data_IF_803103371478
#
_entry.id   IF_803103371478
#
_cell.length_a   1.000
_cell.length_b   1.000
_cell.length_c   1.000
_cell.angle_alpha   90.00
_cell.angle_beta   90.00
_cell.angle_gamma   90.00
#
_symmetry.space_group_name_H-M   'P 1'
#
loop_
_entity.id
_entity.type
_entity.pdbx_description
1 polymer ?
#
# COMPACT_ATOMS: atom_id res chain seq x y z
N UNK A 1 -5.83 -31.84 16.48
CA UNK A 1 -5.23 -30.23 16.47
C UNK A 1 -6.10 -29.69 18.22
N UNK A 2 -4.93 -28.76 18.42
CA UNK A 2 -5.11 -28.08 19.92
C UNK A 2 -6.65 -27.44 19.37
N UNK A 3 -7.56 -27.59 20.79
CA UNK A 3 -8.36 -26.09 20.79
C UNK A 3 -8.69 -25.21 20.27
N UNK A 4 -9.08 -24.46 19.03
CA UNK A 4 -9.40 -23.87 18.51
C UNK A 4 -9.36 -22.37 19.72
N UNK A 5 -9.83 -22.26 19.95
CA UNK A 5 -10.45 -21.07 21.39
C UNK A 5 -9.30 -21.23 22.41
N UNK A 6 -8.30 -22.17 23.10
CA UNK A 6 -7.30 -21.79 23.17
C UNK A 6 -6.41 -21.51 22.84
N UNK A 7 -5.69 -21.93 21.64
CA UNK A 7 -5.01 -21.44 20.56
C UNK A 7 -4.98 -19.87 20.08
N UNK A 8 -6.27 -19.32 19.97
CA UNK A 8 -6.77 -18.09 19.47
C UNK A 8 -6.51 -17.30 20.88
N UNK A 9 -6.44 -17.68 22.27
CA UNK A 9 -6.83 -16.60 23.21
C UNK A 9 -5.06 -16.85 23.61
N UNK A 10 -4.23 -17.66 24.05
CA UNK A 10 -3.03 -17.74 23.46
C UNK A 10 -1.84 -16.72 22.59
N UNK A 11 -2.64 -16.96 21.17
CA UNK A 11 -1.80 -15.90 20.62
C UNK A 11 -2.75 -14.54 20.36
N UNK A 12 -3.77 -14.26 21.35
CA UNK A 12 -4.18 -12.95 21.47
C UNK A 12 -3.19 -12.38 22.99
N UNK A 13 -3.43 -13.00 24.02
CA UNK A 13 -2.70 -12.74 25.30
C UNK A 13 -1.28 -12.02 24.41
N UNK A 14 -0.25 -13.41 23.86
CA UNK A 14 1.24 -12.41 23.36
C UNK A 14 0.80 -11.51 22.49
N UNK A 15 0.05 -11.13 21.68
CA UNK A 15 -0.12 -9.77 20.94
C UNK A 15 -0.45 -8.83 21.67
N UNK A 16 -1.41 -8.91 22.73
CA UNK A 16 -1.56 -7.67 24.07
C UNK A 16 -0.36 -7.71 24.90
N UNK A 17 0.76 -8.80 25.42
CA UNK A 17 2.41 -8.11 25.46
C UNK A 17 3.03 -7.28 24.83
N UNK A 18 2.82 -7.70 23.83
CA UNK A 18 3.32 -7.16 22.59
C UNK A 18 3.03 -5.29 22.36
N UNK A 19 2.28 -5.35 22.38
CA UNK A 19 1.25 -4.43 22.04
C UNK A 19 1.06 -3.44 23.21
N UNK A 20 0.87 -3.80 24.64
CA UNK A 20 1.40 -2.74 26.13
C UNK A 20 2.63 -3.02 26.04
N UNK A 21 3.73 -3.65 25.70
CA UNK A 21 5.09 -2.93 25.88
C UNK A 21 5.55 -2.04 24.92
N UNK A 22 4.84 -1.73 23.54
CA UNK A 22 5.08 -0.89 22.42
C UNK A 22 4.59 0.11 23.01
N UNK A 23 3.16 0.48 23.36
CA UNK A 23 2.45 1.95 24.47
C UNK A 23 2.99 2.56 25.55
N UNK A 24 4.14 1.46 26.26
CA UNK A 24 4.87 2.19 27.43
C UNK A 24 5.99 2.94 26.76
N UNK A 25 6.89 2.06 25.57
CA UNK A 25 8.20 2.93 24.43
C UNK A 25 7.42 3.84 23.72
N UNK A 26 6.22 3.62 23.54
CA UNK A 26 5.87 4.94 22.68
C UNK A 26 5.55 6.36 23.54
N UNK A 27 5.26 6.17 25.12
CA UNK A 27 4.82 7.25 25.76
C UNK A 27 6.33 7.31 26.15
N UNK A 28 7.21 6.55 26.34
CA UNK A 28 8.73 7.07 26.82
C UNK A 28 8.99 7.86 25.81
N UNK A 29 9.09 7.78 24.43
CA UNK A 29 9.74 8.26 23.02
C UNK A 29 8.99 9.87 23.20
N UNK A 30 7.55 9.90 23.15
CA UNK A 30 7.13 10.88 22.93
C UNK A 30 7.53 11.81 24.02
N UNK A 31 7.85 11.30 25.62
CA UNK A 31 8.62 12.15 27.10
C UNK A 31 9.67 12.84 26.16
N UNK A 32 10.73 11.76 26.01
CA UNK A 32 11.78 12.23 25.28
C UNK A 32 11.90 13.10 24.30
N UNK A 33 11.14 13.09 23.15
CA UNK A 33 11.03 14.32 22.64
C UNK A 33 10.48 15.15 22.98
N UNK A 34 9.56 15.69 23.77
CA UNK A 34 9.52 16.92 24.54
C UNK A 34 10.42 16.97 25.13
N UNK A 35 11.43 16.43 26.29
CA UNK A 35 12.32 17.31 27.06
C UNK A 35 13.56 17.82 26.33
N UNK A 36 14.00 16.66 24.70
CA UNK A 36 14.82 17.48 24.07
C UNK A 36 14.29 18.53 23.78
N UNK A 37 12.82 18.84 23.21
CA UNK A 37 12.65 20.38 22.53
C UNK A 37 12.52 21.52 24.23
N UNK A 38 11.89 21.35 24.77
CA UNK A 38 12.41 21.79 25.93
C UNK A 38 14.26 22.32 26.36
N UNK A 39 15.23 21.25 26.55
CA UNK A 39 16.41 21.72 26.19
C UNK A 39 16.69 22.35 25.08
N UNK A 40 16.17 22.27 23.85
CA UNK A 40 16.36 23.39 23.22
C UNK A 40 15.95 24.43 23.29
N UNK A 41 14.83 25.13 24.00
CA UNK A 41 15.07 26.24 24.01
C UNK A 41 15.63 26.51 25.48
N UNK A 42 16.13 25.82 25.93
CA UNK A 42 16.97 26.35 27.18
C UNK A 42 18.52 26.89 26.47
N UNK A 43 18.82 25.74 25.74
CA UNK A 43 20.13 26.12 24.75
C UNK A 43 20.18 27.50 23.96
N UNK A 44 19.03 27.28 23.17
CA UNK A 44 18.91 28.61 21.99
C UNK A 44 18.75 30.02 22.90
N UNK A 45 18.49 29.52 24.36
CA UNK A 45 17.98 31.11 24.70
C UNK A 45 19.73 31.33 25.88
N UNK A 46 20.05 30.32 26.62
CA UNK A 46 21.67 30.68 26.88
C UNK A 46 22.34 31.07 25.90
N UNK A 47 22.52 30.47 24.75
CA UNK A 47 23.42 30.53 23.83
C UNK A 47 23.01 32.14 23.13
N UNK A 48 22.05 32.49 23.00
CA UNK A 48 21.40 34.11 22.57
C UNK A 48 21.74 35.06 23.66
N UNK A 49 21.67 34.87 25.30
CA UNK A 49 21.85 36.08 26.18
C UNK A 49 23.12 36.02 26.97
N UNK A 50 23.23 34.89 27.13
CA UNK A 50 25.14 34.46 27.81
C UNK A 50 26.15 34.49 26.89
N UNK A 51 26.08 33.73 25.63
CA UNK A 51 27.10 33.45 24.71
C UNK A 51 27.85 32.36 25.46
N UNK A 52 27.20 31.91 26.35
CA UNK A 52 28.01 30.46 27.34
C UNK A 52 27.83 29.12 26.25
N UNK A 53 27.14 29.34 25.30
CA UNK A 53 26.82 27.86 25.46
C UNK A 53 27.38 27.87 23.31
N UNK A 54 27.44 27.01 22.58
CA UNK A 54 27.95 27.41 20.75
C UNK A 54 26.59 27.12 20.70
N UNK A 55 26.00 27.39 19.57
CA UNK A 55 25.45 27.29 18.58
C UNK A 55 25.47 25.93 17.70
N UNK A 56 26.60 25.13 17.90
CA UNK A 56 26.03 23.51 17.38
C UNK A 56 25.95 23.00 18.32
N UNK A 57 25.78 23.63 20.13
CA UNK A 57 24.30 22.30 20.33
C UNK A 57 23.18 22.26 19.78
N UNK A 58 22.77 23.40 19.17
CA UNK A 58 21.41 23.24 18.85
C UNK A 58 21.13 21.60 17.63
N UNK A 59 21.74 22.19 16.57
CA UNK A 59 22.14 21.15 15.54
C UNK A 59 22.41 19.44 16.34
N UNK A 60 23.15 19.19 17.39
CA UNK A 60 23.31 17.91 18.49
C UNK A 60 22.02 17.74 19.15
N UNK A 61 20.92 18.67 19.24
CA UNK A 61 19.87 18.68 19.50
C UNK A 61 18.61 18.31 18.70
N UNK A 62 18.88 18.70 17.43
CA UNK A 62 18.17 18.73 16.15
C UNK A 62 18.47 17.08 15.95
N UNK A 63 19.98 17.01 15.77
CA UNK A 63 20.06 15.44 15.17
C UNK A 63 19.40 14.17 16.76
N UNK A 64 19.64 14.45 17.48
CA UNK A 64 18.74 13.97 18.43
C UNK A 64 17.39 13.32 18.18
N UNK A 65 16.80 14.44 17.98
CA UNK A 65 15.45 14.63 17.97
C UNK A 65 14.75 14.13 16.31
N UNK A 66 15.49 14.01 15.64
CA UNK A 66 15.43 13.28 14.10
C UNK A 66 15.38 11.67 14.33
N UNK A 67 16.48 11.73 15.08
CA UNK A 67 17.30 10.22 15.59
C UNK A 67 15.72 9.34 16.73
N UNK A 68 15.17 10.06 17.37
CA UNK A 68 14.36 9.87 18.27
C UNK A 68 12.72 9.90 17.35
N UNK A 69 12.28 10.36 16.61
CA UNK A 69 11.50 10.79 15.25
C UNK A 69 11.40 9.79 14.63
N UNK A 70 12.06 8.80 14.07
CA UNK A 70 12.97 7.71 13.28
C UNK A 70 11.87 6.30 14.20
N UNK A 71 13.06 6.28 15.19
CA UNK A 71 13.13 5.23 16.64
C UNK A 71 11.33 5.23 17.09
N UNK A 72 10.65 6.54 16.55
CA UNK A 72 9.27 6.56 17.10
C UNK A 72 8.44 5.83 16.38
N UNK A 73 8.74 6.16 15.09
CA UNK A 73 7.76 5.60 13.78
C UNK A 73 8.63 4.09 13.58
N UNK A 74 9.31 3.52 13.96
CA UNK A 74 9.37 2.10 14.12
C UNK A 74 8.54 1.70 15.62
N UNK A 75 8.43 2.28 16.08
CA UNK A 75 7.88 1.98 17.35
C UNK A 75 6.00 1.82 17.14
N UNK A 76 5.59 3.28 16.34
CA UNK A 76 4.37 3.03 16.06
C UNK A 76 4.07 2.15 14.87
N UNK A 77 4.48 1.46 14.39
CA UNK A 77 4.27 0.83 13.03
C UNK A 77 4.54 -0.71 13.69
N UNK A 78 5.19 -1.00 14.67
CA UNK A 78 5.01 -2.26 15.35
C UNK A 78 3.80 -2.23 16.24
N UNK A 79 3.68 -0.91 16.97
CA UNK A 79 2.16 -1.06 18.01
C UNK A 79 1.04 -1.23 16.90
N UNK A 80 1.37 -0.30 15.94
CA UNK A 80 -0.06 -0.89 14.76
C UNK A 80 -0.12 -1.96 14.69
N UNK A 81 0.82 -3.00 14.46
CA UNK A 81 1.27 -4.29 13.91
C UNK A 81 0.55 -5.46 15.04
N UNK A 82 1.17 -5.32 15.76
CA UNK A 82 0.44 -5.86 17.06
C UNK A 82 -0.89 -5.68 17.36
N UNK A 83 -1.66 -4.14 17.74
CA UNK A 83 -3.15 -3.83 17.61
C UNK A 83 -3.50 -4.43 16.38
N UNK A 84 -3.16 -4.75 15.48
CA UNK A 84 -4.04 -5.44 14.41
C UNK A 84 -4.47 -6.79 14.35
N UNK A 85 -3.13 -7.56 14.45
CA UNK A 85 -3.20 -8.86 14.79
C UNK A 85 -4.13 -9.14 16.18
N UNK A 86 -3.89 -8.79 17.26
CA UNK A 86 -4.63 -8.93 18.74
C UNK A 86 -6.50 -8.50 18.44
N UNK A 87 -6.69 -7.61 17.40
CA UNK A 87 -7.87 -7.80 16.62
C UNK A 87 -8.49 -8.40 15.98
N UNK A 88 -7.74 -8.78 15.44
CA UNK A 88 -7.63 -10.31 14.51
C UNK A 88 -8.16 -11.46 15.18
N UNK A 89 -7.60 -11.50 16.32
CA UNK A 89 -7.96 -13.04 17.27
C UNK A 89 -9.07 -12.46 18.03
N UNK A 90 -9.07 -11.55 18.34
CA UNK A 90 -10.43 -11.22 18.97
C UNK A 90 -11.75 -10.92 18.49
N UNK A 91 -11.51 -10.63 16.77
CA UNK A 91 -13.02 -11.51 16.32
C UNK A 91 -12.94 -12.80 16.43
N UNK A 92 -11.73 -13.36 15.80
CA UNK A 92 -11.80 -14.94 15.46
C UNK A 92 -12.23 -15.18 16.74
N UNK A 93 -12.18 -15.23 18.30
CA UNK A 93 -13.01 -15.47 19.35
C UNK A 93 -14.17 -15.53 19.39
N UNK A 94 -15.28 -14.18 19.03
CA UNK A 94 -15.76 -13.49 19.05
C UNK A 94 -16.78 -14.91 18.02
N UNK A 95 -16.38 -15.05 16.97
CA UNK A 95 -17.17 -15.86 15.78
C UNK A 95 -16.80 -17.20 16.67
N UNK A 96 -16.12 -17.91 17.58
CA UNK A 96 -16.75 -19.21 17.93
C UNK A 96 -17.13 -19.16 19.13
N UNK A 97 -17.66 -18.29 19.59
CA UNK A 97 -18.23 -17.73 21.16
C UNK A 97 -19.73 -17.19 20.66
N UNK A 98 -20.28 -17.21 19.04
CA UNK A 98 -21.26 -16.59 18.46
C UNK A 98 -21.60 -15.06 18.59
N UNK A 99 -20.43 -14.23 19.43
CA UNK A 99 -20.52 -12.97 19.82
C UNK A 99 -19.98 -11.85 18.45
N UNK A 100 -20.74 -12.58 16.93
CA UNK A 100 -19.83 -11.85 16.06
C UNK A 100 -21.16 -10.94 15.10
N UNK A 101 -22.33 -11.09 15.52
CA UNK A 101 -23.20 -10.06 14.66
C UNK A 101 -23.22 -8.24 14.51
N UNK A 102 -22.99 -8.04 13.57
CA UNK A 102 -22.73 -6.77 13.93
C UNK A 102 -21.39 -5.78 14.27
N UNK A 103 -20.45 -7.18 13.74
CA UNK A 103 -19.19 -6.76 13.58
C UNK A 103 -17.75 -6.76 12.85
N UNK A 104 -18.86 -7.47 11.80
CA UNK A 104 -18.25 -7.37 9.85
C UNK A 104 -18.91 -6.43 9.13
N UNK A 105 -18.95 -7.59 8.01
CA UNK A 105 -19.25 -6.70 6.29
C UNK A 105 -20.47 -7.50 6.43
N UNK A 106 -21.57 -6.84 6.54
CA UNK A 106 -23.01 -7.46 6.45
C UNK A 106 -22.87 -7.83 5.04
N UNK A 107 -22.49 -7.41 3.88
CA UNK A 107 -22.67 -7.80 2.81
C UNK A 107 -24.13 -7.47 2.33
N UNK A 108 -24.48 -6.70 2.77
CA UNK A 108 -25.73 -5.63 2.22
C UNK A 108 -25.64 -5.00 0.61
N UNK A 109 -24.90 -5.01 0.33
CA UNK A 109 -24.17 -4.56 -1.11
C UNK A 109 -24.14 -6.34 -2.03
N UNK A 110 -24.79 -7.21 -1.63
CA UNK A 110 -24.86 -8.05 -2.76
C UNK A 110 -26.65 -8.51 -2.28
N UNK A 111 -27.44 -8.13 -1.45
CA UNK A 111 -28.42 -8.55 -0.81
C UNK A 111 -29.27 -8.13 -2.67
N UNK A 112 -30.14 -9.11 -3.12
CA UNK A 112 -30.83 -8.78 -4.14
C UNK A 112 -32.56 -9.41 -3.91
N UNK A 113 -33.75 -8.31 -4.35
CA UNK A 113 -34.49 -8.99 -4.27
C UNK A 113 -35.02 -9.87 -4.13
N UNK A 114 -34.60 -10.53 -5.54
CA UNK A 114 -35.46 -11.94 -6.38
C UNK A 114 -34.82 -12.78 -5.97
N UNK A 115 -33.43 -13.04 -4.89
CA UNK A 115 -33.14 -14.22 -4.64
C UNK A 115 -33.77 -15.42 -3.90
N UNK A 116 -34.01 -16.67 -4.83
CA UNK A 116 -34.80 -17.87 -4.03
C UNK A 116 -34.84 -18.37 -2.95
N UNK A 117 -33.95 -18.65 -2.20
CA UNK A 117 -33.43 -18.77 -0.98
C UNK A 117 -32.71 -17.63 -0.08
N UNK A 118 -32.23 -16.52 -0.30
CA UNK A 118 -30.91 -15.40 0.82
C UNK A 118 -31.75 -15.10 1.83
N UNK A 119 -33.06 -14.98 1.68
CA UNK A 119 -34.00 -14.15 2.43
C UNK A 119 -33.97 -15.06 3.58
N UNK A 120 -34.67 -16.49 3.29
CA UNK A 120 -34.99 -17.72 4.29
C UNK A 120 -33.43 -17.94 4.80
N UNK A 121 -32.69 -17.59 4.51
CA UNK A 121 -31.04 -18.29 5.14
C UNK A 121 -30.72 -17.18 5.51
N UNK A 122 -30.87 -16.28 5.24
CA UNK A 122 -29.72 -15.16 6.08
C UNK A 122 -28.88 -15.06 5.49
N UNK A 123 -28.57 -15.08 4.26
CA UNK A 123 -27.16 -14.75 3.34
C UNK A 123 -26.41 -13.95 3.54
N UNK A 124 -27.32 -12.32 3.45
CA UNK A 124 -26.91 -11.33 3.91
C UNK A 124 -27.42 -10.06 4.39
N UNK A 125 -26.96 -9.32 5.29
CA UNK A 125 -27.21 -8.34 6.40
C UNK A 125 -26.69 -8.85 7.46
N UNK A 126 -26.76 -8.03 8.32
CA UNK A 126 -26.39 -8.38 9.62
C UNK A 126 -27.09 -9.42 10.65
N UNK A 127 -25.98 -10.20 10.91
CA UNK A 127 -25.97 -11.38 11.70
C UNK A 127 -26.13 -12.56 10.42
N UNK A 128 -25.69 -12.15 9.20
CA UNK A 128 -26.30 -13.23 8.23
C UNK A 128 -24.63 -14.20 7.96
N UNK A 129 -25.29 -15.43 7.24
CA UNK A 129 -24.32 -16.36 6.85
C UNK A 129 -22.77 -15.35 6.16
N UNK A 130 -22.94 -14.35 5.57
CA UNK A 130 -21.93 -13.69 4.83
C UNK A 130 -21.29 -13.14 5.82
N UNK A 131 -21.68 -12.55 7.02
CA UNK A 131 -21.04 -11.74 7.91
C UNK A 131 -20.10 -12.62 8.64
N UNK A 132 -20.83 -13.75 8.98
CA UNK A 132 -20.12 -14.64 9.83
C UNK A 132 -18.61 -14.95 9.30
N UNK A 133 -18.72 -15.65 7.66
CA UNK A 133 -17.96 -16.06 6.93
C UNK A 133 -16.30 -15.33 6.64
N UNK A 134 -17.54 -14.14 6.43
CA UNK A 134 -16.29 -13.08 5.38
C UNK A 134 -15.17 -12.27 6.11
N UNK A 135 -13.94 -13.30 6.09
CA UNK A 135 -12.79 -12.64 6.55
C UNK A 135 -11.88 -12.05 5.22
N UNK A 136 -12.78 -11.47 4.03
CA UNK A 136 -11.90 -11.53 2.99
C UNK A 136 -11.37 -9.51 3.07
N UNK A 137 -10.03 -9.22 2.87
CA UNK A 137 -9.63 -8.21 2.98
C UNK A 137 -9.64 -7.00 1.38
N UNK A 138 -10.22 -7.79 0.34
CA UNK A 138 -10.24 -6.97 -0.66
C UNK A 138 -11.83 -7.16 -1.22
N UNK A 139 -12.44 -6.23 -1.48
CA UNK A 139 -13.91 -6.43 -2.51
C UNK A 139 -13.79 -7.80 -3.70
N UNK A 140 -13.09 -8.42 -4.40
CA UNK A 140 -12.55 -9.21 -4.94
C UNK A 140 -13.37 -10.55 -4.48
N UNK A 141 -12.48 -10.86 -3.41
CA UNK A 141 -12.57 -12.12 -2.34
C UNK A 141 -14.10 -12.10 -2.23
N UNK A 142 -14.44 -11.12 -1.40
CA UNK A 142 -16.13 -10.54 -1.01
C UNK A 142 -16.97 -10.83 -2.21
N UNK A 143 -16.94 -10.61 -3.15
CA UNK A 143 -17.71 -10.24 -4.36
C UNK A 143 -17.29 -12.04 -4.83
N UNK A 144 -16.19 -13.17 -4.93
CA UNK A 144 -16.22 -14.48 -4.38
C UNK A 144 -17.31 -14.98 -3.74
N UNK A 145 -17.09 -14.77 -2.48
CA UNK A 145 -17.88 -15.69 -1.50
C UNK A 145 -19.57 -14.88 -1.81
N UNK A 146 -20.21 -14.16 -1.93
CA UNK A 146 -20.94 -14.03 -2.53
C UNK A 146 -21.44 -14.83 -3.08
N UNK A 147 -21.07 -14.55 -4.49
CA UNK A 147 -21.03 -15.40 -5.66
C UNK A 147 -21.57 -17.46 -4.96
N UNK A 148 -20.66 -17.52 -4.21
CA UNK A 148 -20.34 -19.00 -3.80
C UNK A 148 -21.53 -19.34 -2.75
N UNK A 149 -21.95 -18.11 -1.97
CA UNK A 149 -23.49 -18.54 -1.36
C UNK A 149 -24.46 -17.98 -2.06
N UNK A 150 -24.83 -17.57 -3.01
CA UNK A 150 -25.93 -17.35 -3.98
C UNK A 150 -26.00 -18.09 -4.79
N UNK A 151 -24.93 -19.38 -5.32
CA UNK A 151 -25.22 -20.26 -6.21
C UNK A 151 -24.65 -21.67 -5.56
N UNK A 152 -25.07 -22.71 -6.30
CA UNK A 152 -24.90 -24.16 -5.47
C UNK A 152 -23.38 -24.29 -6.44
N UNK A 153 -22.80 -25.73 -5.67
CA UNK A 153 -21.57 -25.64 -6.30
C UNK A 153 -21.41 -27.64 -6.58
N UNK A 154 -21.24 -28.06 -7.35
CA UNK A 154 -21.26 -29.15 -8.00
C UNK A 154 -20.12 -30.07 -6.90
N UNK A 155 -20.29 -31.27 -6.30
CA UNK A 155 -20.05 -32.22 -5.07
C UNK A 155 -17.94 -31.94 -5.54
N UNK A 156 -17.29 -32.29 -6.83
CA UNK A 156 -16.22 -31.96 -6.92
C UNK A 156 -15.54 -30.79 -6.61
N UNK A 157 -16.32 -29.74 -6.90
CA UNK A 157 -15.97 -28.42 -6.75
C UNK A 157 -15.99 -28.39 -4.97
N UNK A 158 -16.92 -28.65 -4.52
CA UNK A 158 -16.78 -28.69 -2.87
C UNK A 158 -15.85 -29.65 -2.06
N UNK A 159 -15.71 -30.31 -2.79
CA UNK A 159 -14.85 -31.42 -2.36
C UNK A 159 -12.93 -30.74 -2.29
N UNK A 160 -13.04 -30.42 -3.36
CA UNK A 160 -11.86 -30.25 -3.54
C UNK A 160 -11.16 -28.51 -2.84
N UNK A 161 -12.24 -27.57 -2.98
CA UNK A 161 -12.20 -26.37 -1.74
C UNK A 161 -11.87 -26.67 -0.43
N UNK A 162 -12.79 -27.52 0.09
CA UNK A 162 -12.64 -28.44 1.77
C UNK A 162 -11.01 -28.69 1.78
N UNK A 163 -10.16 -29.37 0.73
CA UNK A 163 -8.88 -29.59 0.37
C UNK A 163 -8.04 -28.30 0.96
N UNK A 164 -8.36 -27.53 0.60
CA UNK A 164 -7.86 -26.08 0.17
C UNK A 164 -8.14 -25.13 1.93
N UNK A 165 -9.49 -25.36 2.45
CA UNK A 165 -9.59 -24.93 3.70
C UNK A 165 -8.91 -25.76 4.83
N UNK A 166 -8.72 -27.37 4.80
CA UNK A 166 -7.97 -27.99 5.49
C UNK A 166 -6.52 -28.33 6.07
N UNK A 167 -5.88 -27.45 4.40
CA UNK A 167 -4.68 -26.91 4.28
C UNK A 167 -3.99 -25.50 4.99
N UNK A 168 -5.29 -24.63 5.02
CA UNK A 168 -5.15 -23.61 5.17
C UNK A 168 -5.52 -23.25 6.75
N UNK A 169 -6.68 -24.15 7.33
CA UNK A 169 -6.89 -24.11 8.59
C UNK A 169 -5.52 -24.20 9.18
N UNK A 170 -4.49 -25.06 9.16
CA UNK A 170 -3.27 -25.09 10.14
C UNK A 170 -2.41 -24.04 10.06
N UNK A 171 -2.45 -22.83 8.70
CA UNK A 171 -1.49 -22.11 8.46
C UNK A 171 -1.67 -21.07 9.42
N UNK A 172 -1.80 -20.93 10.85
CA UNK A 172 -2.08 -19.24 11.36
C UNK A 172 -1.08 -18.46 11.46
N UNK A 173 0.02 -18.39 11.32
CA UNK A 173 0.73 -17.42 11.01
C UNK A 173 0.56 -16.66 9.42
N UNK A 174 0.38 -17.47 8.48
CA UNK A 174 -0.05 -17.46 7.22
C UNK A 174 -1.66 -16.32 7.15
N UNK A 175 -2.08 -16.79 7.75
CA UNK A 175 -3.87 -16.25 8.33
C UNK A 175 -3.41 -14.80 8.92
N UNK A 176 -3.03 -14.94 10.00
CA UNK A 176 -2.27 -13.75 10.55
C UNK A 176 -2.08 -12.46 9.99
N UNK A 177 -0.80 -13.05 9.01
CA UNK A 177 -0.02 -12.32 8.37
C UNK A 177 -0.74 -11.43 7.34
N UNK A 178 -1.76 -12.15 6.33
CA UNK A 178 -2.54 -11.71 5.86
C UNK A 178 -3.76 -10.81 6.15
N UNK A 179 -3.96 -10.96 7.40
CA UNK A 179 -5.40 -10.23 8.00
C UNK A 179 -4.56 -9.00 8.02
N UNK A 180 -3.16 -9.12 9.09
CA UNK A 180 -2.69 -7.62 8.93
C UNK A 180 -2.12 -6.95 8.10
N UNK A 181 -1.95 -7.16 7.20
CA UNK A 181 -1.36 -6.80 6.07
C UNK A 181 -2.54 -6.26 5.14
N UNK A 182 -3.67 -6.94 5.17
CA UNK A 182 -4.54 -6.63 4.44
C UNK A 182 -5.83 -5.72 4.93
N UNK A 183 -5.77 -5.51 6.11
CA UNK A 183 -6.41 -4.42 6.91
C UNK A 183 -6.47 -3.42 6.49
N UNK A 184 -5.43 -2.75 6.27
CA UNK A 184 -4.77 -1.00 5.16
C UNK A 184 -5.18 -1.54 4.15
N UNK A 185 -5.58 -2.46 3.65
CA UNK A 185 -5.53 -2.15 1.55
C UNK A 185 -6.85 -2.29 1.34
N UNK A 186 -7.72 -2.59 1.77
CA UNK A 186 -9.60 -2.55 1.16
C UNK A 186 -9.44 -0.72 0.84
N UNK A 187 -9.13 0.50 1.66
CA UNK A 187 -9.78 1.96 1.09
C UNK A 187 -8.65 2.13 -0.02
N UNK A 188 -7.65 1.65 0.27
CA UNK A 188 -6.44 2.54 -0.64
C UNK A 188 -6.09 1.68 -2.23
N UNK A 189 -6.85 -0.01 -2.31
CA UNK A 189 -6.72 -0.83 -3.65
C UNK A 189 -8.04 -0.66 -4.11
N UNK A 190 -8.14 0.01 -5.38
CA UNK A 190 -9.28 -0.21 -6.17
C UNK A 190 -8.64 -1.74 -7.61
N UNK A 191 -8.98 -2.76 -7.22
CA UNK A 191 -8.53 -3.91 -8.20
C UNK A 191 -8.75 -3.92 -9.63
N UNK A 192 -10.05 -3.32 -9.74
CA UNK A 192 -11.03 -3.79 -10.87
C UNK A 192 -10.56 -2.30 -11.80
N UNK A 193 -10.22 -1.13 -11.78
CA UNK A 193 -9.97 0.11 -12.11
C UNK A 193 -8.39 -0.18 -12.32
N UNK A 194 -7.13 -0.83 -11.53
CA UNK A 194 -5.72 -1.47 -11.64
C UNK A 194 -5.99 -2.45 -12.95
N UNK A 195 -6.92 -3.30 -12.64
CA UNK A 195 -6.61 -4.20 -14.02
C UNK A 195 -7.16 -3.34 -15.39
N UNK A 196 -8.31 -2.98 -15.55
CA UNK A 196 -8.74 -2.27 -16.61
C UNK A 196 -7.92 -0.92 -17.08
N UNK A 197 -6.69 -0.09 -16.03
CA UNK A 197 -5.60 0.68 -16.52
C UNK A 197 -4.75 -0.50 -17.09
N UNK A 198 -4.55 -1.59 -16.47
CA UNK A 198 -2.99 -2.10 -17.32
C UNK A 198 -3.37 -3.03 -18.12
N UNK A 199 -4.58 -2.98 -18.44
CA UNK A 199 -5.11 -3.95 -20.14
C UNK A 199 -5.60 -3.45 -20.73
N UNK A 200 -5.78 -1.41 -20.83
CA UNK A 200 -6.02 -0.71 -21.53
C UNK A 200 -4.67 -0.73 -22.82
N UNK A 201 -4.77 -0.35 -23.86
CA UNK A 201 -4.12 0.12 -24.87
C UNK A 201 -3.02 1.00 -24.56
N UNK A 202 -1.39 0.99 -24.74
CA UNK A 202 -0.31 1.89 -24.44
C UNK A 202 -1.20 3.25 -25.60
N UNK A 203 -1.16 3.99 -24.39
CA UNK A 203 -1.66 5.55 -25.31
C UNK A 203 -0.33 6.78 -25.73
N UNK A 204 0.88 6.29 -25.57
CA UNK A 204 1.97 7.14 -25.45
C UNK A 204 2.88 6.26 -26.81
N UNK A 205 3.77 7.24 -27.47
CA UNK A 205 4.58 7.12 -28.76
C UNK A 205 5.68 6.13 -28.24
N UNK A 206 6.38 5.42 -29.04
CA UNK A 206 7.42 4.74 -28.39
C UNK A 206 9.00 5.18 -27.69
N UNK A 207 9.81 4.34 -27.87
CA UNK A 207 10.71 4.73 -26.33
C UNK A 207 11.61 6.23 -27.71
N UNK A 208 11.52 6.16 -28.54
CA UNK A 208 12.53 7.31 -29.14
C UNK A 208 11.84 8.37 -28.73
N UNK A 209 10.23 8.74 -28.22
CA UNK A 209 9.92 10.13 -27.35
C UNK A 209 10.19 10.16 -26.05
N UNK A 210 10.62 9.14 -25.57
CA UNK A 210 11.20 8.90 -24.31
C UNK A 210 12.46 9.40 -24.39
N UNK A 211 13.09 8.80 -24.76
CA UNK A 211 14.64 9.33 -25.45
C UNK A 211 14.42 11.18 -25.90
N UNK A 212 13.81 11.22 -26.39
CA UNK A 212 13.30 12.84 -26.65
C UNK A 212 13.12 13.95 -25.52
N UNK A 213 12.31 13.04 -24.65
CA UNK A 213 11.82 14.25 -23.95
C UNK A 213 12.70 13.95 -22.38
N UNK A 214 13.82 12.98 -22.03
CA UNK A 214 15.02 12.97 -21.69
C UNK A 214 16.25 13.63 -21.76
N UNK A 215 16.52 13.37 -22.80
CA UNK A 215 17.37 14.66 -23.80
C UNK A 215 17.21 16.00 -23.46
N UNK A 216 15.57 16.24 -24.02
CA UNK A 216 15.96 18.04 -23.32
C UNK A 216 15.60 18.38 -22.00
N UNK A 217 14.96 17.22 -21.29
CA UNK A 217 15.26 17.78 -19.90
C UNK A 217 16.31 17.38 -19.56
N UNK A 218 17.67 16.92 -20.12
CA UNK A 218 19.37 16.95 -19.89
C UNK A 218 20.05 18.13 -20.37
N UNK A 219 19.09 18.66 -21.60
CA UNK A 219 19.94 20.06 -22.39
C UNK A 219 19.24 20.99 -21.11
N UNK A 220 17.88 21.13 -20.74
CA UNK A 220 17.45 22.53 -19.74
C UNK A 220 18.07 22.38 -18.66
N UNK A 221 18.79 21.49 -18.23
CA UNK A 221 19.59 21.38 -16.96
C UNK A 221 20.88 22.14 -17.00
N UNK A 222 21.37 21.50 -18.32
CA UNK A 222 22.72 22.01 -19.18
C UNK A 222 22.70 23.79 -19.65
N UNK A 223 21.44 24.03 -20.02
CA UNK A 223 21.26 25.37 -20.64
C UNK A 223 21.07 26.29 -19.55
N UNK A 224 20.54 26.20 -18.32
CA UNK A 224 20.62 26.71 -16.79
C UNK A 224 21.68 26.54 -16.55
N UNK A 225 22.83 25.78 -16.37
CA UNK A 225 23.94 26.03 -15.63
C UNK A 225 24.97 27.02 -16.55
N UNK A 226 24.54 26.60 -18.14
CA UNK A 226 25.33 27.53 -18.92
C UNK A 226 24.78 28.75 -18.83
N UNK A 227 23.36 29.86 -18.62
CA UNK A 227 23.23 30.75 -18.28
C UNK A 227 23.93 31.51 -17.16
N UNK A 228 23.39 30.48 -15.86
CA UNK A 228 23.96 30.95 -15.11
C UNK A 228 25.51 31.30 -14.67
N UNK A 229 26.33 30.72 -15.34
CA UNK A 229 27.70 30.67 -16.12
C UNK A 229 28.10 32.63 -16.67
N UNK A 230 27.00 32.73 -17.83
CA UNK A 230 27.32 33.09 -18.38
C UNK A 230 26.49 34.40 -19.13
N UNK A 231 25.52 34.55 -17.78
CA UNK A 231 24.31 35.55 -18.20
C UNK A 231 23.76 35.60 -19.99
N UNK A 232 23.56 34.52 -20.37
CA UNK A 232 23.05 34.70 -21.92
C UNK A 232 21.95 33.43 -21.40
N UNK A 233 20.62 34.16 -21.47
CA UNK A 233 19.18 33.16 -21.21
C UNK A 233 18.48 32.51 -22.50
N UNK A 234 19.05 33.37 -23.75
CA UNK A 234 18.80 32.70 -24.97
C UNK A 234 18.35 30.87 -24.89
N UNK A 235 19.66 30.33 -24.78
CA UNK A 235 19.67 28.51 -25.36
C UNK A 235 19.01 28.40 -24.19
N UNK A 236 18.53 28.65 -23.15
CA UNK A 236 17.75 28.17 -22.42
C UNK A 236 15.83 28.66 -22.19
N UNK A 237 15.82 29.59 -23.04
CA UNK A 237 14.26 30.10 -23.80
C UNK A 237 14.00 29.05 -24.86
N UNK A 238 15.49 28.52 -25.76
CA UNK A 238 14.66 27.75 -26.78
C UNK A 238 14.51 26.26 -26.51
N UNK A 239 14.71 25.54 -25.45
CA UNK A 239 14.89 24.57 -24.63
C UNK A 239 13.39 24.45 -24.31
N UNK A 240 13.20 25.33 -23.19
CA UNK A 240 11.88 25.91 -22.76
C UNK A 240 10.80 25.62 -24.01
N UNK A 241 11.29 26.58 -24.89
CA UNK A 241 9.99 26.26 -25.93
C UNK A 241 9.67 25.04 -26.90
N UNK A 242 11.25 24.24 -26.61
CA UNK A 242 10.70 23.04 -27.25
C UNK A 242 10.05 21.51 -26.31
N UNK A 243 10.64 21.83 -24.53
CA UNK A 243 9.50 20.91 -23.85
C UNK A 243 8.23 21.77 -23.90
N UNK A 244 7.79 22.92 -24.12
CA UNK A 244 6.36 23.22 -24.37
C UNK A 244 5.48 23.00 -25.26
N UNK A 245 5.92 22.70 -26.48
CA UNK A 245 5.78 22.21 -27.91
C UNK A 245 5.43 20.79 -27.66
N UNK A 246 6.47 19.98 -26.61
CA UNK A 246 6.05 18.62 -26.43
C UNK A 246 5.13 17.94 -25.77
N UNK A 247 5.34 19.36 -24.45
CA UNK A 247 3.90 19.36 -23.80
C UNK A 247 2.61 18.90 -24.39
N UNK A 248 2.81 20.03 -25.46
CA UNK A 248 1.56 20.50 -25.59
C UNK A 248 0.94 19.41 -26.65
N UNK A 249 1.37 18.73 -27.16
CA UNK A 249 1.56 17.41 -28.56
C UNK A 249 1.50 16.13 -27.21
N UNK A 250 2.10 15.93 -26.45
CA UNK A 250 2.00 14.81 -25.60
C UNK A 250 1.31 14.45 -23.96
N UNK A 251 0.81 15.51 -23.56
CA UNK A 251 0.61 16.13 -22.16
C UNK A 251 -0.58 15.18 -22.02
N UNK A 252 -1.87 15.73 -23.06
CA UNK A 252 -2.96 15.26 -23.04
C UNK A 252 -2.54 13.51 -22.68
N UNK A 253 -2.23 13.06 -23.59
CA UNK A 253 -2.36 11.51 -23.53
C UNK A 253 -1.44 11.01 -22.21
N UNK A 254 -0.63 11.58 -21.86
CA UNK A 254 0.56 11.19 -20.62
C UNK A 254 -0.68 11.60 -19.36
N UNK A 255 -1.55 12.64 -19.53
CA UNK A 255 -1.95 12.93 -18.41
C UNK A 255 -3.39 11.92 -17.65
N UNK A 256 -3.85 11.57 -19.11
CA UNK A 256 -4.68 10.24 -19.52
C UNK A 256 -4.11 9.45 -18.67
N UNK A 257 -2.80 9.24 -19.01
CA UNK A 257 -2.28 7.34 -18.20
C UNK A 257 -2.12 7.63 -17.43
N UNK A 258 -1.87 8.57 -16.45
CA UNK A 258 -1.51 9.65 -14.98
C UNK A 258 -2.54 9.30 -14.72
N UNK A 259 -4.09 9.79 -15.14
CA UNK A 259 -5.23 10.19 -14.00
C UNK A 259 -6.36 8.48 -14.43
N UNK A 260 -5.70 7.91 -15.08
CA UNK A 260 -6.35 6.84 -15.52
C UNK A 260 -6.06 5.75 -14.03
N UNK A 261 -4.57 6.01 -13.21
CA UNK A 261 -4.29 4.95 -12.33
C UNK A 261 -5.00 5.84 -10.72
N UNK A 262 -6.22 5.24 -10.67
CA UNK A 262 -7.01 5.38 -9.51
C UNK A 262 -6.33 4.98 -8.42
N UNK A 263 -5.23 4.27 -7.70
CA UNK A 263 -4.61 3.58 -7.04
C UNK A 263 -3.35 4.48 -5.79
N UNK A 264 -3.30 4.08 -4.89
CA UNK A 264 -2.63 4.58 -4.00
C UNK A 264 -1.32 3.83 -4.30
N UNK A 265 -0.14 4.44 -4.29
CA UNK A 265 1.22 3.80 -4.23
C UNK A 265 1.38 3.14 -3.15
N UNK A 266 0.65 3.21 -1.74
CA UNK A 266 0.59 2.17 -0.21
C UNK A 266 -0.16 1.24 -0.69
N UNK A 267 -1.15 1.46 -1.09
CA UNK A 267 -1.99 0.14 -1.47
C UNK A 267 -1.28 -0.47 -2.18
N UNK A 268 -0.70 -0.57 -3.33
CA UNK A 268 0.14 -1.49 -3.83
C UNK A 268 1.30 -2.49 -3.43
N UNK A 269 2.16 -1.38 -2.51
CA UNK A 269 3.06 -1.57 -1.79
C UNK A 269 2.38 -2.84 -0.69
N UNK A 270 1.30 -2.56 -0.15
CA UNK A 270 0.50 -3.85 0.41
C UNK A 270 0.43 -4.79 -0.08
N UNK A 271 0.03 -4.36 -1.14
CA UNK A 271 -0.83 -5.93 -1.99
C UNK A 271 0.62 -6.66 -2.42
N UNK A 272 1.51 -6.00 -2.98
CA UNK A 272 2.92 -6.51 -3.06
C UNK A 272 3.64 -7.39 -1.84
N UNK A 273 3.13 -6.95 -0.49
CA UNK A 273 3.67 -7.81 0.45
C UNK A 273 3.00 -9.15 0.84
N UNK A 274 1.32 -8.81 0.45
CA UNK A 274 0.41 -10.11 0.39
C UNK A 274 1.11 -10.97 -0.41
N UNK A 275 1.11 -10.54 -2.03
CA UNK A 275 1.82 -11.88 -2.91
C UNK A 275 3.22 -12.01 -2.31
N UNK A 276 4.16 -11.51 -1.92
CA UNK A 276 5.01 -12.15 -1.48
C UNK A 276 5.07 -13.05 -0.20
N UNK A 277 4.05 -13.10 0.79
CA UNK A 277 3.91 -13.91 1.46
C UNK A 277 2.94 -15.41 0.81
N UNK A 278 1.87 -15.06 -0.30
CA UNK A 278 1.79 -16.36 -0.96
C UNK A 278 3.22 -16.75 -1.44
N UNK A 279 3.91 -16.26 -2.15
CA UNK A 279 5.06 -16.55 -2.78
C UNK A 279 6.02 -17.71 -1.73
N UNK A 280 5.92 -16.66 -0.98
CA UNK A 280 7.24 -17.61 0.11
C UNK A 280 6.51 -18.82 0.69
N UNK A 281 5.15 -18.80 0.98
CA UNK A 281 4.40 -20.23 1.72
C UNK A 281 4.91 -21.49 0.68
N UNK A 282 5.30 -22.23 1.91
CA UNK A 282 5.23 -23.82 1.15
C UNK A 282 3.66 -24.34 0.80
N UNK A 283 2.87 -24.32 -0.31
CA UNK A 283 1.53 -25.61 -0.21
C UNK A 283 1.97 -26.50 -0.69
N UNK A 284 1.28 -27.56 0.05
CA UNK A 284 0.98 -28.98 -0.40
C UNK A 284 0.10 -29.49 -1.44
N UNK A 285 -0.92 -28.44 -1.21
CA UNK A 285 -2.06 -29.05 -2.36
C UNK A 285 -1.97 -29.19 -3.52
N UNK A 286 -2.13 -29.93 -4.57
CA UNK A 286 -1.91 -29.39 -6.00
C UNK A 286 -2.76 -28.21 -7.01
N UNK A 287 -3.70 -27.85 -5.76
CA UNK A 287 -4.58 -27.03 -6.02
C UNK A 287 -3.99 -25.69 -6.02
N UNK A 288 -3.62 -25.07 -4.41
CA UNK A 288 -2.80 -23.95 -4.04
C UNK A 288 -1.33 -23.91 -4.89
N UNK A 289 -1.00 -25.06 -5.16
CA UNK A 289 0.11 -24.54 -5.94
C UNK A 289 -0.39 -24.24 -7.91
N UNK A 290 -0.70 -24.43 -8.32
CA UNK A 290 -1.63 -23.88 -9.10
C UNK A 290 -2.25 -23.07 -9.51
N UNK A 291 -2.54 -22.40 -8.40
CA UNK A 291 -3.46 -20.56 -7.88
C UNK A 291 -1.98 -20.47 -8.01
N UNK A 292 -1.48 -20.29 -7.23
CA UNK A 292 0.33 -19.73 -6.77
C UNK A 292 1.48 -19.84 -8.22
N UNK A 293 1.00 -21.13 -9.04
CA UNK A 293 2.13 -20.97 -10.12
C UNK A 293 2.08 -19.51 -10.84
N UNK A 294 0.95 -19.15 -11.44
CA UNK A 294 1.09 -17.74 -12.35
C UNK A 294 1.72 -16.55 -11.76
N UNK A 295 2.08 -16.90 -10.11
CA UNK A 295 2.85 -15.97 -9.48
C UNK A 295 4.27 -15.50 -9.42
N UNK A 296 4.83 -17.55 -9.82
CA UNK A 296 5.41 -17.89 -9.56
C UNK A 296 6.71 -17.72 -11.36
N UNK A 297 5.50 -17.54 -12.07
CA UNK A 297 5.95 -18.20 -13.80
C UNK A 297 6.82 -17.70 -14.19
N UNK A 298 6.53 -15.87 -14.05
CA UNK A 298 7.41 -15.17 -15.07
C UNK A 298 9.45 -15.03 -14.25
N UNK A 299 9.96 -14.36 -15.32
CA UNK A 299 11.52 -14.39 -14.74
C UNK A 299 11.32 -13.40 -13.77
N UNK A 300 10.29 -12.35 -13.20
CA UNK A 300 10.66 -11.99 -12.08
C UNK A 300 9.01 -12.33 -11.08
N UNK A 301 9.50 -12.32 -9.99
CA UNK A 301 8.22 -12.65 -8.99
C UNK A 301 6.88 -11.53 -8.61
N UNK A 302 5.87 -12.24 -9.81
CA UNK A 302 4.46 -10.88 -9.25
C UNK A 302 4.65 -9.74 -7.70
N UNK A 303 5.52 -10.27 -6.66
CA UNK A 303 5.54 -8.94 -6.19
C UNK A 303 6.45 -8.05 -6.38
N UNK A 304 7.66 -8.26 -7.09
CA UNK A 304 8.58 -7.25 -7.57
C UNK A 304 8.18 -6.61 -8.49
N UNK A 305 7.44 -7.41 -9.48
CA UNK A 305 6.26 -6.70 -10.69
C UNK A 305 5.46 -5.86 -9.69
N UNK A 306 5.06 -5.66 -9.26
CA UNK A 306 3.69 -4.30 -8.57
C UNK A 306 4.61 -3.75 -7.53
N UNK A 307 5.99 -3.98 -6.93
CA UNK A 307 6.78 -3.26 -6.12
C UNK A 307 7.05 -2.19 -6.99
N UNK A 308 7.38 -2.84 -8.49
CA UNK A 308 7.99 -1.04 -9.33
C UNK A 308 6.87 -0.15 -9.86
N UNK A 309 5.63 -1.33 -10.05
CA UNK A 309 4.56 -0.10 -10.19
C UNK A 309 4.20 0.71 -8.94
N UNK A 310 4.37 0.49 -7.69
CA UNK A 310 3.79 1.41 -6.87
C UNK A 310 5.09 2.43 -6.50
N UNK A 311 6.34 2.17 -6.42
CA UNK A 311 7.13 2.98 -7.50
C UNK A 311 6.98 3.86 -8.09
N UNK A 312 6.16 3.55 -9.66
CA UNK A 312 6.11 4.32 -10.18
C UNK A 312 4.70 5.49 -9.33
N UNK A 313 3.76 4.65 -9.02
CA UNK A 313 2.81 5.18 -8.94
C UNK A 313 2.82 6.69 -7.77
N UNK A 314 4.44 6.08 -6.58
CA UNK A 314 4.91 7.15 -5.66
C UNK A 314 5.44 8.42 -6.56
N UNK A 315 5.80 8.30 -7.78
CA UNK A 315 6.11 9.58 -8.44
C UNK A 315 4.91 10.42 -8.99
N UNK A 316 3.61 9.54 -9.20
CA UNK A 316 2.49 10.19 -9.84
C UNK A 316 2.13 10.76 -8.72
N UNK A 317 1.86 10.01 -7.67
CA UNK A 317 1.06 10.73 -6.79
C UNK A 317 1.99 12.36 -5.69
N UNK A 318 3.09 11.93 -5.74
CA UNK A 318 4.47 12.93 -5.89
C UNK A 318 3.89 14.17 -6.84
N UNK A 319 3.51 14.03 -8.08
CA UNK A 319 3.13 15.24 -8.49
C UNK A 319 2.40 16.39 -8.53
N UNK A 320 1.33 16.16 -6.81
CA UNK A 320 0.59 17.26 -6.23
C UNK A 320 1.23 17.94 -5.56
N UNK A 321 2.66 17.39 -4.61
CA UNK A 321 3.35 18.55 -4.01
C UNK A 321 4.16 19.99 -5.01
N UNK A 322 4.38 20.99 -4.25
CA UNK A 322 4.80 22.06 -4.64
C UNK A 322 6.45 21.82 -4.87
N UNK A 323 7.41 20.98 -4.72
CA UNK A 323 8.84 21.08 -5.50
C UNK A 323 8.37 20.16 -6.51
N UNK A 324 7.60 19.20 -6.85
CA UNK A 324 7.62 18.94 -8.47
C UNK A 324 6.92 19.78 -9.26
N UNK A 325 5.56 20.37 -8.84
CA UNK A 325 5.11 21.35 -10.02
C UNK A 325 6.24 22.27 -10.57
N UNK A 326 7.35 22.90 -9.56
CA UNK A 326 8.56 23.10 -9.85
C UNK A 326 9.50 22.39 -10.63
N UNK A 327 9.46 21.79 -10.57
CA UNK A 327 10.08 20.65 -11.47
C UNK A 327 9.57 20.11 -12.78
N UNK A 328 8.35 20.26 -12.91
CA UNK A 328 7.52 19.68 -14.05
C UNK A 328 7.84 20.50 -15.73
N UNK A 329 8.00 21.74 -14.92
CA UNK A 329 8.48 22.58 -16.44
C UNK A 329 9.58 22.72 -17.14
N UNK A 330 10.54 22.24 -16.10
CA UNK A 330 12.19 22.01 -16.58
C UNK A 330 12.43 20.56 -16.52
N UNK A 331 12.01 19.75 -16.12
CA UNK A 331 12.59 18.22 -16.82
C UNK A 331 11.34 17.21 -17.15
N UNK A 332 10.23 18.12 -17.13
CA UNK A 332 8.83 17.48 -18.13
C UNK A 332 8.63 15.91 -17.23
N UNK A 333 8.61 16.33 -15.63
CA UNK A 333 8.53 15.55 -15.09
C UNK A 333 7.17 14.43 -15.55
N UNK A 334 6.12 15.24 -15.56
CA UNK A 334 4.62 14.06 -15.82
C UNK A 334 5.06 13.42 -17.07
N UNK A 335 5.66 13.30 -18.16
CA UNK A 335 5.80 13.27 -19.30
C UNK A 335 6.69 11.98 -19.54
N UNK A 336 8.11 11.89 -18.35
CA UNK A 336 8.81 11.41 -17.99
C UNK A 336 8.01 10.11 -17.11
N UNK A 337 7.63 10.45 -16.39
CA UNK A 337 6.85 9.80 -15.55
C UNK A 337 5.12 8.41 -16.08
N UNK A 338 4.98 9.39 -16.63
CA UNK A 338 3.92 8.80 -17.76
C UNK A 338 4.34 7.74 -18.61
N UNK A 339 5.54 8.30 -19.39
CA UNK A 339 6.13 7.12 -20.27
C UNK A 339 7.10 5.75 -19.50
N UNK A 340 7.13 6.04 -18.05
CA UNK A 340 7.35 4.92 -17.35
C UNK A 340 6.35 3.99 -17.02
N UNK A 341 5.28 4.49 -16.73
CA UNK A 341 3.82 3.72 -16.45
C UNK A 341 3.40 2.94 -17.86
N UNK A 342 3.78 3.82 -19.02
CA UNK A 342 3.50 3.29 -20.44
C UNK A 342 4.01 2.21 -20.80
N UNK A 343 5.36 2.53 -19.88
CA UNK A 343 6.58 1.60 -20.57
C UNK A 343 6.80 0.01 -19.68
N UNK A 344 5.54 0.13 -18.22
CA UNK A 344 5.67 -0.75 -17.48
C UNK A 344 4.15 -1.54 -18.24
N UNK A 345 3.16 -0.85 -18.46
CA UNK A 345 1.78 -1.39 -19.33
C UNK A 345 2.45 -2.64 -20.41
N UNK A 346 3.40 -2.06 -21.34
CA UNK A 346 3.59 -2.96 -22.19
C UNK A 346 4.14 -4.15 -22.05
N UNK A 347 4.75 -4.09 -20.80
CA UNK A 347 5.66 -5.70 -20.40
C UNK A 347 4.44 -6.87 -19.85
#
# INVERSE_FOLDING_TARGET
MPDPHLEYSNRLDSRLKILSSKELLHARIGNVKLAVVVAGFVVAYLSLSTGLLSAYWLLALLGLYLALALAHEFVIRAKTRASAAADYYRQGIRRIEDRWPGTGQSGDRFRTDDHVYAEDLDLFGKGSLFELLSTARLPMGENRLADWLGRPSPKPAVLARQELVAELREKLDLRESLAVTGERLRPRLDPESLVGWAEDAPGLPGNVWRGLASALAVAAVAAAVYSYRTLIVWPLFFVLLLEGILYRRLGKSAKAVIEGVNCNAEGLVLFSNILNLLEREPFASPRLQKLCAPLKAHLKLSSKVMRSLANIVFWIDSRQNLLAALVDLPLLYTLQVAFTADAWRRR
#
